data_IF_941986220590
#
_entry.id   IF_941986220590
#
_cell.length_a   1.000
_cell.length_b   1.000
_cell.length_c   1.000
_cell.angle_alpha   90.00
_cell.angle_beta   90.00
_cell.angle_gamma   90.00
#
_symmetry.space_group_name_H-M   'P 1'
#
loop_
_entity.id
_entity.type
_entity.pdbx_description
1 polymer ?
#
# COMPACT_ATOMS: atom_id res chain seq x y z
N UNK A 1 10.12 19.95 13.55
CA UNK A 1 10.75 18.49 13.54
C UNK A 1 11.26 18.19 14.57
N UNK A 2 9.97 17.08 15.35
CA UNK A 2 9.72 16.55 16.87
C UNK A 2 9.97 14.92 16.64
N UNK A 3 11.05 14.64 16.72
CA UNK A 3 11.25 12.83 17.08
C UNK A 3 10.07 12.73 17.66
N UNK A 4 9.30 11.91 17.62
CA UNK A 4 7.99 10.68 18.31
C UNK A 4 8.91 10.12 19.43
N UNK A 5 8.34 9.77 20.57
CA UNK A 5 8.47 9.28 21.93
C UNK A 5 9.05 7.97 21.34
N UNK A 6 10.64 7.64 21.81
CA UNK A 6 11.05 6.37 21.88
C UNK A 6 10.26 5.49 22.71
N UNK A 7 9.87 4.47 21.81
CA UNK A 7 9.15 3.42 22.64
C UNK A 7 9.39 2.46 23.28
N UNK A 8 9.19 2.76 24.69
CA UNK A 8 9.21 1.61 26.10
C UNK A 8 10.07 0.36 25.75
N UNK A 9 11.15 -0.32 26.77
CA UNK A 9 11.82 -1.67 26.10
C UNK A 9 11.46 -2.81 26.33
N UNK A 10 9.76 -2.94 26.38
CA UNK A 10 9.00 -3.93 26.39
C UNK A 10 8.78 -4.55 24.56
N UNK A 11 9.28 -3.43 23.73
CA UNK A 11 9.20 -3.51 22.71
C UNK A 11 10.26 -4.57 21.80
N UNK A 12 11.34 -4.70 23.22
CA UNK A 12 12.78 -5.45 22.50
C UNK A 12 12.37 -7.11 21.99
N UNK A 13 11.29 -7.26 22.00
CA UNK A 13 11.33 -8.85 21.76
C UNK A 13 10.30 -9.56 20.40
N UNK A 14 10.39 -10.47 20.02
CA UNK A 14 9.36 -10.00 18.62
C UNK A 14 8.23 -10.66 18.65
N UNK A 15 7.04 -10.29 18.61
CA UNK A 15 5.84 -9.85 18.23
C UNK A 15 4.73 -11.64 17.80
N UNK A 16 6.12 -11.89 17.13
CA UNK A 16 5.90 -13.44 16.39
C UNK A 16 6.15 -14.45 17.39
N UNK A 17 7.31 -14.77 17.55
CA UNK A 17 7.90 -16.08 18.33
C UNK A 17 8.15 -15.64 19.91
N UNK A 18 8.07 -14.78 20.20
CA UNK A 18 8.38 -13.92 21.76
C UNK A 18 9.72 -14.34 22.31
N UNK A 19 10.59 -15.11 21.43
CA UNK A 19 12.06 -15.34 21.69
C UNK A 19 13.01 -14.60 21.60
N UNK A 20 13.40 -14.09 20.20
CA UNK A 20 14.19 -13.23 20.04
C UNK A 20 13.88 -12.00 19.82
N UNK A 21 15.25 -11.16 19.78
CA UNK A 21 15.05 -9.35 20.09
C UNK A 21 14.59 -9.17 18.89
N UNK A 22 13.92 -7.95 18.76
CA UNK A 22 13.11 -7.28 17.72
C UNK A 22 14.33 -6.64 16.98
N UNK A 23 14.77 -6.28 15.80
CA UNK A 23 15.63 -6.20 14.44
C UNK A 23 15.07 -5.53 13.10
N UNK A 24 13.26 -5.91 12.69
CA UNK A 24 12.92 -5.62 12.25
C UNK A 24 11.77 -4.80 12.01
N UNK A 25 11.46 -4.33 10.81
CA UNK A 25 9.90 -3.48 11.25
C UNK A 25 8.82 -4.51 11.44
N UNK A 26 7.56 -4.21 12.07
CA UNK A 26 6.22 -4.90 12.26
C UNK A 26 7.28 -5.47 13.85
N UNK A 27 7.56 -5.05 14.42
CA UNK A 27 7.87 -5.80 15.64
C UNK A 27 8.71 -7.02 15.51
N UNK A 28 9.01 -7.49 14.81
CA UNK A 28 9.89 -9.01 14.23
C UNK A 28 11.58 -9.02 14.75
N UNK A 29 12.05 -10.06 14.75
CA UNK A 29 13.06 -10.58 14.53
C UNK A 29 13.33 -11.25 12.65
N UNK A 30 14.71 -11.08 13.17
CA UNK A 30 15.07 -11.56 11.43
C UNK A 30 14.51 -13.07 10.57
N UNK A 31 14.18 -13.86 11.39
CA UNK A 31 13.61 -15.30 10.83
C UNK A 31 12.30 -15.33 10.46
N UNK A 32 11.71 -14.30 11.87
CA UNK A 32 9.88 -14.38 11.56
C UNK A 32 10.03 -13.37 10.38
N UNK A 33 10.71 -12.18 10.01
CA UNK A 33 10.03 -11.09 9.09
C UNK A 33 10.42 -11.75 7.83
N UNK A 34 11.74 -12.63 7.76
CA UNK A 34 11.76 -13.66 6.02
C UNK A 34 11.21 -14.80 5.95
N UNK A 35 10.13 -15.50 6.89
CA UNK A 35 8.89 -16.71 7.26
C UNK A 35 8.01 -16.17 5.94
N UNK A 36 7.95 -16.71 5.15
CA UNK A 36 6.70 -16.94 4.51
C UNK A 36 5.57 -16.76 4.86
N UNK A 37 4.47 -15.70 4.58
CA UNK A 37 3.31 -15.54 5.51
C UNK A 37 3.44 -15.17 6.84
N UNK A 38 4.69 -14.58 7.38
CA UNK A 38 4.44 -14.59 8.99
C UNK A 38 4.50 -13.11 9.07
N UNK A 39 5.17 -12.60 7.91
CA UNK A 39 5.13 -10.84 7.73
C UNK A 39 3.60 -10.62 7.40
N UNK A 40 2.83 -11.09 7.34
CA UNK A 40 1.27 -10.97 6.53
C UNK A 40 0.52 -11.08 7.39
N UNK A 41 0.71 -11.48 8.92
CA UNK A 41 0.19 -11.92 9.73
C UNK A 41 0.21 -10.16 10.95
N UNK A 42 1.37 -9.75 10.74
CA UNK A 42 1.42 -8.40 11.75
C UNK A 42 1.39 -7.41 10.53
N UNK A 43 0.54 -5.97 10.70
CA UNK A 43 0.45 -5.11 10.27
C UNK A 43 1.53 -4.02 10.16
N UNK A 44 1.72 -3.43 8.88
CA UNK A 44 2.55 -2.40 8.74
C UNK A 44 2.71 -1.25 9.75
N UNK A 45 3.63 -0.87 10.85
CA UNK A 45 3.04 -0.16 12.15
C UNK A 45 3.93 1.47 11.45
N UNK A 46 4.43 1.66 10.39
CA UNK A 46 5.18 2.91 9.63
C UNK A 46 4.07 3.89 9.18
N UNK A 47 3.97 5.27 9.48
CA UNK A 47 3.48 6.32 8.75
C UNK A 47 3.61 6.06 7.27
N UNK A 48 4.38 5.50 6.70
CA UNK A 48 5.09 5.26 5.48
C UNK A 48 4.77 4.28 5.04
N UNK A 49 3.89 2.72 5.90
CA UNK A 49 3.40 1.85 5.43
C UNK A 49 2.70 2.14 4.85
N UNK A 50 2.77 1.52 3.12
CA UNK A 50 0.91 1.64 2.55
C UNK A 50 -0.55 1.32 2.77
N UNK A 51 -0.89 2.30 3.37
CA UNK A 51 -2.57 2.26 3.25
C UNK A 51 -3.03 2.76 2.00
N UNK A 52 -4.38 1.91 1.71
CA UNK A 52 -5.09 1.79 0.94
C UNK A 52 -5.41 0.20 -0.14
N UNK A 53 -6.45 0.76 -1.13
CA UNK A 53 -6.28 -0.66 -2.27
C UNK A 53 -5.01 -0.74 -2.72
N UNK A 54 -4.47 -2.14 -2.22
CA UNK A 54 -3.03 -2.03 -2.41
C UNK A 54 -2.45 -1.58 -3.95
N UNK A 55 -1.21 -0.82 -3.20
CA UNK A 55 -0.87 0.00 -4.49
C UNK A 55 0.54 -1.16 -5.64
N UNK A 56 -0.65 -2.15 -6.20
CA UNK A 56 -0.07 -3.27 -6.91
C UNK A 56 1.50 -2.64 -8.07
N UNK A 57 2.51 -2.38 -7.33
CA UNK A 57 3.81 -2.08 -7.73
C UNK A 57 4.19 -3.23 -8.70
N UNK A 58 4.02 -2.74 -10.21
CA UNK A 58 4.06 -3.14 -11.28
C UNK A 58 3.36 -2.92 -12.65
N UNK A 59 3.79 -3.64 -13.90
CA UNK A 59 2.55 -3.46 -15.26
C UNK A 59 1.49 -4.17 -14.95
N UNK A 60 0.53 -3.10 -15.35
CA UNK A 60 -1.29 -3.91 -14.30
C UNK A 60 -1.80 -3.95 -16.09
N UNK A 61 -2.75 -4.71 -16.09
CA UNK A 61 -3.44 -4.98 -17.59
C UNK A 61 -4.01 -3.56 -17.51
N UNK A 62 -4.20 -3.21 -18.49
CA UNK A 62 -4.99 -2.32 -19.27
C UNK A 62 -6.49 -2.42 -19.45
N UNK A 63 -7.19 -1.46 -18.49
CA UNK A 63 -9.03 -1.47 -18.43
C UNK A 63 -9.40 -1.90 -19.76
N UNK A 64 -10.59 -2.97 -19.96
CA UNK A 64 -10.70 -2.93 -21.36
C UNK A 64 -11.50 -1.95 -22.03
N UNK A 65 -12.31 -0.82 -21.42
CA UNK A 65 -12.47 0.59 -21.78
C UNK A 65 -12.15 1.66 -21.03
N UNK A 66 -12.26 2.73 -21.71
CA UNK A 66 -11.50 3.89 -21.91
C UNK A 66 -12.77 4.86 -20.93
N UNK A 67 -12.71 5.56 -20.33
CA UNK A 67 -13.83 6.65 -19.68
C UNK A 67 -13.81 7.98 -20.57
N UNK A 68 -15.03 8.10 -20.42
CA UNK A 68 -15.39 9.27 -21.19
C UNK A 68 -15.40 10.88 -19.94
N UNK A 69 -15.52 9.97 -18.93
CA UNK A 69 -15.32 10.66 -17.71
C UNK A 69 -13.82 11.79 -17.65
N UNK A 70 -14.02 13.42 -17.26
CA UNK A 70 -12.93 14.09 -17.38
C UNK A 70 -12.31 14.28 -16.16
N UNK A 71 -11.14 14.59 -16.39
CA UNK A 71 -10.44 14.66 -15.10
C UNK A 71 -10.84 16.01 -14.51
N UNK A 72 -11.07 15.11 -12.67
CA UNK A 72 -11.08 16.28 -11.90
C UNK A 72 -12.58 15.67 -11.58
N UNK A 73 -13.60 15.20 -12.76
CA UNK A 73 -15.02 15.03 -11.96
C UNK A 73 -15.30 13.40 -11.05
N UNK A 74 -16.27 13.36 -10.52
CA UNK A 74 -16.62 12.75 -9.28
C UNK A 74 -16.73 11.25 -10.26
N UNK A 75 -17.03 11.05 -11.50
CA UNK A 75 -17.27 10.08 -12.25
C UNK A 75 -15.41 9.48 -12.38
N UNK A 76 -14.80 10.25 -13.15
CA UNK A 76 -13.75 10.03 -13.10
C UNK A 76 -13.21 9.07 -11.86
N UNK A 77 -13.38 9.78 -10.55
CA UNK A 77 -12.79 9.43 -9.40
C UNK A 77 -13.41 7.98 -9.14
N UNK A 78 -14.75 7.57 -9.46
CA UNK A 78 -15.68 6.51 -8.98
C UNK A 78 -14.62 5.33 -10.22
N UNK A 79 -14.14 5.71 -11.32
CA UNK A 79 -13.79 4.90 -12.44
C UNK A 79 -12.58 4.73 -11.98
N UNK A 80 -11.57 5.17 -11.57
CA UNK A 80 -10.25 5.10 -11.00
C UNK A 80 -10.29 4.09 -10.14
N UNK A 81 -10.90 4.80 -8.63
CA UNK A 81 -11.64 3.49 -7.64
C UNK A 81 -11.61 2.38 -7.93
N UNK A 82 -12.76 1.88 -9.04
CA UNK A 82 -13.06 0.63 -9.28
C UNK A 82 -11.90 -0.05 -10.41
N UNK A 83 -10.87 0.46 -11.24
CA UNK A 83 -9.74 0.15 -11.43
C UNK A 83 -8.93 -0.20 -10.43
N UNK A 84 -8.59 0.55 -9.41
CA UNK A 84 -7.94 0.16 -8.58
C UNK A 84 -7.97 -1.30 -7.98
N UNK A 85 -9.14 -1.49 -7.25
CA UNK A 85 -10.04 -2.69 -6.63
C UNK A 85 -9.80 -3.90 -7.95
N UNK A 86 -10.09 -3.77 -9.00
CA UNK A 86 -9.59 -4.75 -9.77
C UNK A 86 -8.43 -4.41 -10.05
N UNK A 87 -7.71 -3.83 -9.74
CA UNK A 87 -5.94 -4.30 -9.90
C UNK A 87 -5.30 -4.11 -11.49
N UNK A 88 -6.45 -2.85 -12.38
CA UNK A 88 -6.32 -2.70 -13.59
C UNK A 88 -4.90 -1.51 -13.77
N UNK A 89 -4.46 -1.19 -14.78
CA UNK A 89 -3.78 0.04 -14.75
C UNK A 89 -5.23 1.23 -14.46
N UNK A 90 -4.73 2.62 -13.90
CA UNK A 90 -5.67 3.44 -13.34
C UNK A 90 -5.63 4.16 -14.22
N UNK A 91 -4.97 4.36 -15.67
CA UNK A 91 -5.04 4.93 -16.72
C UNK A 91 -5.05 4.19 -18.07
N UNK A 92 -5.89 4.63 -18.97
CA UNK A 92 -6.18 4.40 -20.30
C UNK A 92 -5.87 5.21 -21.08
N UNK A 93 -4.82 5.06 -22.35
CA UNK A 93 -4.52 5.81 -23.43
C UNK A 93 -5.32 7.01 -24.15
N UNK A 94 -6.58 6.73 -24.03
CA UNK A 94 -8.08 6.64 -24.62
C UNK A 94 -8.89 7.61 -23.63
N UNK A 95 -8.44 7.37 -22.35
CA UNK A 95 -9.01 8.26 -21.63
C UNK A 95 -9.14 10.06 -22.05
N UNK A 96 -10.86 10.69 -21.76
CA UNK A 96 -10.67 11.88 -21.89
C UNK A 96 -9.45 12.79 -21.18
N UNK A 97 -9.32 13.86 -21.70
CA UNK A 97 -7.88 14.28 -21.53
C UNK A 97 -8.53 15.88 -20.81
N UNK A 98 -8.04 16.40 -19.99
CA UNK A 98 -8.39 18.14 -19.79
C UNK A 98 -8.23 18.87 -21.36
N UNK A 99 -9.36 19.26 -21.49
CA UNK A 99 -9.13 20.47 -22.21
C UNK A 99 -8.24 21.28 -22.31
N UNK A 100 -7.48 21.44 -23.32
CA UNK A 100 -6.25 22.41 -23.48
C UNK A 100 -6.59 24.20 -22.93
N UNK A 101 -6.07 25.34 -22.52
CA UNK A 101 -6.44 26.16 -22.59
C UNK A 101 -6.43 26.83 -23.84
#
# INVERSE_FOLDING_TARGET
MTAGPVAPAWYAVCRHCRRSKVNRPRGLCWACYYTPGVKDLHPPTSKYARRGVGNLTGVRPLPRRATAARPGSAEKLAVLINRARRGEALWHPNDAETPTC
#
